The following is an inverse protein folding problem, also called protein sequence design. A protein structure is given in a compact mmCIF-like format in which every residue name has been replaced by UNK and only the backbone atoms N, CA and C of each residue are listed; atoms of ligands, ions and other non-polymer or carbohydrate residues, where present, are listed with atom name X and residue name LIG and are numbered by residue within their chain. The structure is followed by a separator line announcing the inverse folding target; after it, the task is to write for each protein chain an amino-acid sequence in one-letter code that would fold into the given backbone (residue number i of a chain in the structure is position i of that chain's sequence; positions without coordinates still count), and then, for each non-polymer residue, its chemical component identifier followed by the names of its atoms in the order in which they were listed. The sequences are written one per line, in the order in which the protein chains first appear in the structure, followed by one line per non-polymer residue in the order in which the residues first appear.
data_IF_242433167285
#
_entry.id   IF_242433167285
#
_cell.length_a   1.000
_cell.length_b   1.000
_cell.length_c   1.000
_cell.angle_alpha   90.00
_cell.angle_beta   90.00
_cell.angle_gamma   90.00
#
_symmetry.space_group_name_H-M   'P 1'
#
loop_
_entity.id
_entity.type
_entity.pdbx_description
1 polymer ?
#
# COMPACT_ATOMS: atom_id res chain seq x y z
N UNK A 1 48.94 44.82 49.34
CA UNK A 1 49.08 43.81 48.26
C UNK A 1 48.43 43.50 47.99
N UNK A 2 47.73 42.64 47.03
CA UNK A 2 46.42 41.84 46.49
C UNK A 2 46.13 40.39 47.27
N UNK A 3 44.91 40.54 47.49
CA UNK A 3 44.15 39.76 47.76
C UNK A 3 44.07 38.45 46.73
N UNK A 4 45.21 37.44 46.77
CA UNK A 4 44.96 36.75 45.85
C UNK A 4 45.33 35.00 46.49
N UNK A 5 44.88 35.06 47.55
CA UNK A 5 45.55 33.64 47.95
C UNK A 5 43.66 32.73 48.36
N UNK A 6 42.84 33.52 48.40
CA UNK A 6 41.30 32.84 48.41
C UNK A 6 40.78 32.36 46.62
N UNK A 7 41.53 32.70 46.15
CA UNK A 7 40.34 32.42 44.65
C UNK A 7 41.09 31.02 44.22
N UNK A 8 42.14 30.94 44.78
CA UNK A 8 43.10 29.89 44.34
C UNK A 8 43.05 28.55 45.39
N UNK A 9 42.07 28.52 46.60
CA UNK A 9 41.58 27.37 46.95
C UNK A 9 40.25 27.14 46.69
N UNK A 10 39.12 28.09 46.64
CA UNK A 10 38.07 27.56 45.87
C UNK A 10 38.11 26.71 44.25
N UNK A 11 38.74 27.51 43.44
CA UNK A 11 38.94 26.73 42.26
C UNK A 11 39.61 25.30 42.27
N UNK A 12 39.92 24.83 43.27
CA UNK A 12 40.54 23.84 43.56
C UNK A 12 40.32 22.57 44.40
N UNK A 13 38.73 23.44 45.30
CA UNK A 13 37.68 22.67 46.06
C UNK A 13 36.74 22.30 44.89
N UNK A 14 36.85 23.14 44.57
CA UNK A 14 35.19 22.91 42.89
C UNK A 14 35.75 21.85 42.08
N UNK A 15 37.22 22.19 41.46
CA UNK A 15 37.67 21.00 40.40
C UNK A 15 37.74 19.69 41.20
N UNK A 16 37.88 19.42 42.78
CA UNK A 16 37.73 18.13 43.18
C UNK A 16 36.30 17.58 43.50
N UNK A 17 36.02 18.27 43.77
CA UNK A 17 34.23 18.09 43.70
C UNK A 17 33.76 17.60 42.43
N UNK A 18 33.87 17.77 40.73
CA UNK A 18 33.62 17.67 40.19
C UNK A 18 34.30 16.28 39.53
N UNK A 19 35.78 16.23 39.89
CA UNK A 19 36.17 14.83 39.74
C UNK A 19 35.77 14.18 40.78
N UNK A 20 35.33 13.74 41.70
CA UNK A 20 34.82 13.06 42.60
C UNK A 20 32.89 12.95 42.13
N UNK A 21 32.66 13.77 41.27
CA UNK A 21 31.11 13.74 40.68
C UNK A 21 30.98 12.65 39.86
N UNK A 22 32.27 12.71 38.73
CA UNK A 22 32.32 11.67 38.09
C UNK A 22 32.73 10.29 38.49
N UNK A 23 33.37 9.71 39.07
CA UNK A 23 33.43 8.45 40.18
C UNK A 23 32.34 8.19 40.24
N UNK A 24 31.38 8.86 40.83
CA UNK A 24 30.15 8.35 41.74
C UNK A 24 29.46 7.87 40.43
N UNK A 25 29.54 8.44 39.15
CA UNK A 25 27.92 7.92 38.46
C UNK A 25 28.31 6.77 37.94
N UNK A 26 27.19 6.15 38.16
CA UNK A 26 26.83 4.76 37.86
C UNK A 26 27.18 4.67 36.61
N UNK A 27 28.31 3.41 36.09
CA UNK A 27 28.26 3.20 34.95
C UNK A 27 27.32 2.84 33.74
N UNK A 28 27.40 3.50 32.76
CA UNK A 28 26.38 3.45 32.00
C UNK A 28 26.22 1.62 31.55
N UNK A 29 24.77 0.98 31.94
CA UNK A 29 24.10 -0.15 31.94
C UNK A 29 24.08 0.03 30.69
N UNK A 30 24.79 -1.19 29.78
CA UNK A 30 24.31 -0.89 28.33
C UNK A 30 23.16 -1.99 28.36
N UNK A 31 21.78 -1.53 28.46
CA UNK A 31 21.04 -2.36 28.11
C UNK A 31 20.63 -2.82 26.97
N UNK A 32 21.20 -4.03 26.84
CA UNK A 32 20.87 -4.75 25.46
C UNK A 32 19.20 -5.04 25.45
N UNK A 33 18.60 -4.74 24.45
CA UNK A 33 17.35 -4.77 24.28
C UNK A 33 16.74 -5.73 23.47
N UNK A 34 16.34 -6.65 24.77
CA UNK A 34 15.73 -8.23 24.62
C UNK A 34 14.63 -8.15 24.14
N UNK A 35 14.63 -7.83 22.77
CA UNK A 35 13.58 -8.23 21.85
C UNK A 35 13.33 -9.84 21.18
N UNK A 36 14.73 -10.60 21.40
CA UNK A 36 14.64 -11.72 21.06
C UNK A 36 15.35 -12.83 21.90
N UNK A 37 15.44 -12.65 23.01
CA UNK A 37 15.07 -13.90 24.36
C UNK A 37 14.22 -14.79 23.51
N UNK A 38 14.42 -15.84 23.92
CA UNK A 38 13.49 -17.12 23.59
C UNK A 38 13.16 -17.56 25.19
N UNK A 39 13.53 -17.18 26.00
CA UNK A 39 12.88 -16.80 27.56
C UNK A 39 11.44 -16.57 27.67
N UNK A 40 11.69 -15.28 27.18
CA UNK A 40 10.56 -14.15 27.13
C UNK A 40 9.91 -13.74 25.79
N UNK A 41 10.05 -14.40 24.56
CA UNK A 41 9.42 -14.24 23.64
C UNK A 41 8.26 -15.23 23.58
N UNK A 42 6.99 -14.83 24.39
CA UNK A 42 6.41 -15.90 24.60
C UNK A 42 4.81 -15.66 23.72
N UNK A 43 5.09 -15.14 22.70
CA UNK A 43 4.24 -14.66 21.72
C UNK A 43 4.87 -14.75 20.30
N UNK A 44 3.45 -15.69 19.83
CA UNK A 44 4.16 -16.23 18.44
C UNK A 44 2.94 -15.03 17.56
N UNK A 45 3.74 -14.76 16.26
CA UNK A 45 3.17 -14.21 15.40
C UNK A 45 2.47 -14.58 14.17
N UNK A 46 1.68 -14.58 13.79
CA UNK A 46 0.96 -15.43 12.86
C UNK A 46 0.90 -14.62 11.63
N UNK A 47 2.09 -14.59 10.85
CA UNK A 47 2.38 -14.86 9.44
C UNK A 47 0.59 -14.75 8.73
N UNK A 48 0.18 -13.64 8.38
CA UNK A 48 -1.05 -13.31 7.49
C UNK A 48 -1.16 -12.91 6.55
N UNK A 49 -1.71 -13.83 5.29
CA UNK A 49 -1.76 -13.45 4.24
C UNK A 49 -3.18 -12.81 3.44
N UNK A 50 -2.92 -11.57 2.75
CA UNK A 50 -4.39 -11.33 2.37
C UNK A 50 -4.87 -11.93 1.37
N UNK A 51 -5.99 -12.40 1.31
CA UNK A 51 -6.73 -12.79 0.10
C UNK A 51 -7.21 -12.39 -1.14
N UNK A 52 -6.71 -12.96 -2.52
CA UNK A 52 -6.49 -12.91 -3.47
C UNK A 52 -8.30 -12.19 -4.15
N UNK A 53 -8.19 -11.72 -4.59
CA UNK A 53 -9.42 -11.07 -5.16
C UNK A 53 -10.02 -11.88 -6.48
N UNK A 54 -11.26 -12.87 -6.34
CA UNK A 54 -11.73 -13.84 -7.64
C UNK A 54 -12.43 -12.64 -8.58
N UNK A 55 -12.02 -12.63 -9.98
CA UNK A 55 -12.81 -11.62 -10.64
C UNK A 55 -13.72 -12.81 -11.43
N UNK A 56 -14.97 -12.83 -11.20
CA UNK A 56 -16.47 -13.27 -11.40
C UNK A 56 -16.55 -13.09 -13.04
N UNK A 57 -16.23 -11.65 -13.52
CA UNK A 57 -16.53 -11.47 -14.77
C UNK A 57 -16.24 -10.39 -15.11
N UNK A 58 -15.76 -10.19 -16.77
CA UNK A 58 -15.20 -9.41 -17.28
C UNK A 58 -15.71 -9.51 -18.69
N UNK A 59 -16.56 -7.96 -19.15
CA UNK A 59 -17.48 -7.96 -20.27
C UNK A 59 -16.81 -6.93 -20.43
N UNK A 60 -17.13 -6.24 -21.90
CA UNK A 60 -16.60 -5.21 -22.92
C UNK A 60 -18.33 -4.75 -23.71
N UNK A 61 -18.07 -3.09 -23.09
CA UNK A 61 -19.48 -2.65 -23.35
C UNK A 61 -18.95 -1.53 -25.15
N UNK A 62 -20.16 -1.97 -25.79
CA UNK A 62 -20.06 -1.91 -27.47
C UNK A 62 -20.91 -0.47 -27.62
N UNK A 63 -20.94 0.27 -28.34
CA UNK A 63 -22.15 0.65 -28.86
C UNK A 63 -21.99 1.18 -31.00
N UNK A 64 -22.86 0.44 -31.15
CA UNK A 64 -22.78 0.24 -32.91
C UNK A 64 -21.40 -0.25 -33.26
N UNK A 65 -20.74 -1.04 -32.34
CA UNK A 65 -19.85 -1.77 -32.86
C UNK A 65 -18.77 -1.19 -32.57
N UNK A 66 -18.62 0.30 -31.85
CA UNK A 66 -17.81 0.89 -30.95
C UNK A 66 -17.39 0.50 -29.99
N UNK A 67 -16.06 0.38 -29.05
CA UNK A 67 -15.47 0.24 -28.14
C UNK A 67 -16.21 1.34 -26.80
N UNK A 68 -16.85 1.44 -26.37
CA UNK A 68 -17.32 2.48 -25.08
C UNK A 68 -17.03 2.29 -23.58
N UNK A 69 -16.69 0.83 -22.84
CA UNK A 69 -15.93 1.06 -21.78
C UNK A 69 -15.99 -0.67 -21.07
N UNK A 70 -16.04 -0.86 -20.42
CA UNK A 70 -15.82 -2.10 -19.90
C UNK A 70 -15.94 -2.73 -18.02
N UNK A 71 -16.75 -3.43 -17.80
CA UNK A 71 -17.28 -3.42 -16.22
C UNK A 71 -16.89 -4.71 -16.08
N UNK A 72 -16.04 -4.74 -15.21
CA UNK A 72 -15.55 -6.02 -14.47
C UNK A 72 -15.78 -5.78 -12.85
N UNK A 73 -16.49 -7.19 -12.76
CA UNK A 73 -17.02 -7.97 -11.26
C UNK A 73 -15.70 -8.96 -10.43
N UNK A 74 -15.84 -8.77 -9.29
CA UNK A 74 -14.63 -9.62 -8.53
C UNK A 74 -14.96 -9.27 -7.03
N UNK A 75 -15.06 -10.69 -6.82
CA UNK A 75 -15.58 -10.99 -4.77
C UNK A 75 -13.91 -11.03 -4.14
N UNK A 76 -14.03 -10.32 -2.79
CA UNK A 76 -13.07 -10.48 -1.96
C UNK A 76 -13.87 -10.51 -0.12
N UNK A 77 -13.47 -10.59 0.58
CA UNK A 77 -13.70 -10.63 1.81
C UNK A 77 -13.50 -9.41 2.92
N UNK A 78 -12.78 -8.35 2.06
CA UNK A 78 -12.12 -7.03 2.68
C UNK A 78 -13.42 -6.38 2.37
N UNK A 79 -13.23 -5.00 2.78
CA UNK A 79 -14.59 -4.06 2.36
C UNK A 79 -13.66 -3.22 1.15
N UNK A 80 -14.55 -1.93 0.42
CA UNK A 80 -13.91 -1.42 -0.54
C UNK A 80 -12.42 -0.38 -0.14
N UNK A 81 -12.27 -0.15 0.61
CA UNK A 81 -11.22 0.97 1.31
C UNK A 81 -10.21 -0.54 1.01
N UNK A 82 -10.12 -1.50 1.27
CA UNK A 82 -9.11 -2.60 1.31
C UNK A 82 -9.16 -3.20 -0.23
N UNK A 83 -9.37 -2.63 -1.77
CA UNK A 83 -9.93 -3.25 -2.57
C UNK A 83 -8.83 -2.15 -3.53
N UNK A 84 -8.32 -2.41 -4.34
CA UNK A 84 -6.91 -1.55 -5.76
C UNK A 84 -7.41 -2.13 -6.77
N UNK A 85 -8.46 -1.05 -7.87
CA UNK A 85 -8.79 -1.56 -8.87
C UNK A 85 -7.26 -0.88 -9.72
N UNK A 86 -6.76 -1.59 -10.84
CA UNK A 86 -5.77 -0.90 -11.40
C UNK A 86 -5.72 -1.23 -12.92
N UNK A 87 -5.03 -0.37 -13.72
CA UNK A 87 -5.56 -0.80 -15.49
C UNK A 87 -3.84 -0.25 -15.58
N UNK A 88 -3.33 -1.04 -16.37
CA UNK A 88 -1.87 -1.00 -16.42
C UNK A 88 -0.60 0.14 -15.96
N UNK A 89 -1.08 -0.30 -14.37
CA UNK A 89 -0.53 0.10 -13.01
C UNK A 89 -1.01 1.49 -12.64
N UNK A 90 -2.46 2.33 -13.73
CA UNK A 90 -2.80 3.45 -13.32
C UNK A 90 -4.16 2.81 -12.32
N UNK A 91 -3.84 3.39 -10.84
CA UNK A 91 -5.01 3.00 -9.75
C UNK A 91 -6.39 3.92 -10.37
N UNK A 92 -7.47 2.95 -10.46
CA UNK A 92 -8.52 3.23 -10.39
C UNK A 92 -9.15 4.02 -9.10
N UNK A 93 -9.61 5.07 -8.92
CA UNK A 93 -10.60 5.75 -8.04
C UNK A 93 -11.80 4.92 -7.25
N UNK A 94 -11.30 4.56 -6.19
CA UNK A 94 -12.68 3.29 -5.85
C UNK A 94 -14.35 4.08 -5.60
N UNK A 95 -14.47 5.33 -5.74
CA UNK A 95 -15.29 5.94 -6.02
C UNK A 95 -16.06 5.47 -7.02
N UNK A 96 -15.69 4.81 -8.20
CA UNK A 96 -15.75 3.77 -9.67
C UNK A 96 -15.77 2.68 -9.08
N UNK A 97 -15.96 2.57 -8.07
CA UNK A 97 -16.11 0.46 -7.57
C UNK A 97 -17.58 0.70 -6.42
N UNK A 98 -18.49 -0.12 -6.89
CA UNK A 98 -19.63 0.01 -6.30
C UNK A 98 -19.30 -1.75 -5.58
N UNK A 99 -19.69 -1.60 -3.93
CA UNK A 99 -19.88 -2.67 -3.02
C UNK A 99 -21.16 -3.29 -2.97
N UNK A 100 -21.41 -4.77 -2.75
CA UNK A 100 -22.63 -5.73 -2.82
C UNK A 100 -22.45 -6.22 -1.72
N UNK A 101 -23.45 -6.79 -0.82
CA UNK A 101 -23.78 -8.27 -0.14
C UNK A 101 -22.82 -8.02 0.96
N UNK A 102 -23.44 -9.08 1.74
CA UNK A 102 -23.15 -9.09 3.33
C UNK A 102 -21.93 -10.19 3.58
N UNK A 103 -21.57 -10.46 2.78
CA UNK A 103 -19.90 -11.34 2.60
C UNK A 103 -20.06 -12.74 2.31
N UNK A 104 -19.03 -12.85 1.41
CA UNK A 104 -18.06 -12.24 0.67
C UNK A 104 -18.40 -11.07 0.08
N UNK A 105 -17.56 -9.83 -0.39
CA UNK A 105 -18.33 -8.55 -1.10
C UNK A 105 -18.37 -9.07 -2.42
N UNK A 106 -18.94 -8.16 -3.14
CA UNK A 106 -19.37 -8.46 -4.53
C UNK A 106 -18.89 -6.90 -4.88
N UNK A 107 -17.71 -6.63 -5.87
CA UNK A 107 -17.37 -5.53 -5.97
C UNK A 107 -17.94 -5.43 -7.92
N UNK A 108 -18.19 -4.46 -8.19
CA UNK A 108 -18.64 -3.99 -9.63
C UNK A 108 -18.23 -2.34 -9.89
N UNK A 109 -17.39 -2.25 -11.22
CA UNK A 109 -16.72 -1.34 -11.65
C UNK A 109 -17.28 -0.79 -13.48
N UNK A 110 -17.33 0.03 -13.59
CA UNK A 110 -18.04 0.04 -15.07
C UNK A 110 -17.01 1.21 -15.46
N UNK A 111 -16.49 0.89 -16.33
CA UNK A 111 -15.18 1.78 -16.91
C UNK A 111 -15.49 2.36 -18.12
N UNK A 112 -15.67 3.74 -18.17
CA UNK A 112 -15.93 4.13 -19.47
C UNK A 112 -14.89 3.86 -20.89
N UNK A 113 -14.95 4.69 -21.90
CA UNK A 113 -13.58 4.79 -22.80
C UNK A 113 -13.49 6.30 -22.22
N UNK A 114 -14.08 6.93 -22.15
CA UNK A 114 -13.54 8.60 -21.87
C UNK A 114 -12.60 8.42 -20.24
N UNK A 115 -13.11 7.58 -20.19
CA UNK A 115 -11.92 7.25 -18.48
C UNK A 115 -10.86 6.75 -18.62
N UNK A 116 -11.10 5.82 -19.49
CA UNK A 116 -9.99 5.34 -19.98
C UNK A 116 -9.25 6.06 -20.64
N UNK A 117 -9.36 6.79 -21.65
CA UNK A 117 -8.71 7.87 -22.21
C UNK A 117 -7.76 8.92 -21.53
N UNK A 118 -8.79 9.10 -20.46
CA UNK A 118 -8.00 10.43 -19.35
C UNK A 118 -6.63 9.39 -18.83
N UNK A 119 -6.88 8.11 -18.40
CA UNK A 119 -6.35 7.50 -17.81
C UNK A 119 -4.83 6.66 -18.69
N UNK A 120 -5.02 6.52 -19.72
CA UNK A 120 -4.10 5.72 -20.46
C UNK A 120 -3.53 6.43 -21.40
N UNK A 121 -4.24 7.31 -21.86
CA UNK A 121 -4.04 8.19 -23.48
C UNK A 121 -5.07 7.31 -24.57
N UNK A 122 -4.23 7.09 -25.71
CA UNK A 122 -4.98 6.17 -26.84
C UNK A 122 -5.10 4.67 -26.68
N UNK A 123 -6.31 4.22 -26.86
CA UNK A 123 -6.51 2.99 -26.45
C UNK A 123 -6.63 2.31 -27.81
N UNK A 124 -6.72 2.87 -28.88
CA UNK A 124 -6.91 2.56 -30.18
C UNK A 124 -6.08 1.40 -30.49
N UNK A 125 -6.16 -0.03 -30.76
CA UNK A 125 -5.57 -0.73 -31.03
C UNK A 125 -4.70 -1.60 -29.71
N UNK A 126 -4.99 -1.24 -28.37
CA UNK A 126 -4.33 -1.82 -27.10
C UNK A 126 -4.68 -2.75 -26.98
N UNK A 127 -3.98 -3.23 -25.64
CA UNK A 127 -3.78 -4.25 -24.83
C UNK A 127 -3.51 -3.68 -23.45
N UNK A 128 -4.66 -3.78 -22.58
CA UNK A 128 -4.17 -3.15 -21.37
C UNK A 128 -4.68 -4.10 -20.15
N UNK A 129 -3.37 -4.28 -19.61
CA UNK A 129 -3.80 -5.60 -17.95
C UNK A 129 -4.79 -4.61 -17.16
N UNK A 130 -5.85 -5.11 -16.58
CA UNK A 130 -6.88 -5.02 -15.51
C UNK A 130 -6.34 -5.68 -14.46
N UNK A 131 -6.07 -5.25 -13.13
CA UNK A 131 -5.56 -5.73 -12.06
C UNK A 131 -6.22 -5.88 -10.93
N UNK A 132 -7.11 -6.57 -10.11
CA UNK A 132 -7.65 -5.86 -8.89
C UNK A 132 -6.73 -7.26 -7.68
N UNK A 133 -6.66 -5.92 -6.73
CA UNK A 133 -5.71 -6.69 -5.48
C UNK A 133 -6.36 -5.88 -4.51
N UNK A 134 -6.09 -6.73 -3.24
CA UNK A 134 -6.65 -6.58 -1.77
C UNK A 134 -5.35 -5.63 -1.22
N UNK A 135 -5.67 -4.76 -0.59
CA UNK A 135 -4.12 -3.86 0.19
C UNK A 135 -4.95 -3.54 1.65
N UNK A 136 -3.96 -3.60 2.54
CA UNK A 136 -3.85 -3.27 4.01
C UNK A 136 -2.98 -2.29 4.38
N UNK A 137 -3.24 -0.69 4.68
CA UNK A 137 -2.42 -0.07 4.83
C UNK A 137 -1.31 0.11 3.01
N UNK A 138 0.06 0.59 3.19
CA UNK A 138 0.66 0.89 2.17
C UNK A 138 1.61 -0.12 1.58
N UNK A 139 2.36 -0.89 2.76
CA UNK A 139 2.90 -2.01 1.86
C UNK A 139 2.35 -3.46 2.00
N UNK A 140 1.42 -3.81 2.43
CA UNK A 140 0.44 -4.88 2.00
C UNK A 140 -0.07 -5.10 1.22
N UNK A 141 0.16 -5.91 0.03
CA UNK A 141 -1.11 -6.21 -1.06
C UNK A 141 -0.65 -7.60 -1.35
N UNK A 142 -2.38 -8.10 -1.90
CA UNK A 142 -2.10 -9.88 -2.34
C UNK A 142 -1.65 -9.55 -3.52
N UNK A 143 -1.56 -11.15 -4.01
CA UNK A 143 -1.61 -11.23 -5.43
C UNK A 143 -2.52 -11.09 -5.81
N UNK A 144 -2.46 -10.48 -7.33
CA UNK A 144 -3.18 -9.91 -7.94
C UNK A 144 -4.78 -10.36 -8.94
N UNK A 145 -5.16 -10.61 -9.06
CA UNK A 145 -6.25 -11.09 -9.86
C UNK A 145 -6.54 -10.00 -11.50
N UNK A 146 -5.61 -10.92 -12.20
CA UNK A 146 -5.58 -10.04 -13.73
C UNK A 146 -6.62 -10.48 -14.67
N UNK A 147 -7.45 -9.36 -15.52
CA UNK A 147 -7.79 -10.08 -16.93
C UNK A 147 -6.97 -9.22 -17.68
N UNK A 148 -7.38 -9.32 -19.24
CA UNK A 148 -7.04 -8.73 -20.62
C UNK A 148 -7.93 -8.04 -21.25
N UNK A 149 -7.73 -6.63 -21.28
CA UNK A 149 -8.41 -6.02 -21.96
C UNK A 149 -7.74 -5.38 -23.49
N UNK A 150 -8.50 -6.21 -24.34
CA UNK A 150 -8.42 -5.55 -25.99
C UNK A 150 -9.15 -5.17 -26.24
N UNK A 151 -8.83 -4.15 -26.47
CA UNK A 151 -9.76 -2.80 -27.58
C UNK A 151 -9.18 -3.00 -29.05
N UNK A 152 -9.90 -3.37 -30.32
CA UNK A 152 -9.78 -3.47 -31.14
C UNK A 152 -9.85 -2.99 -32.53
N UNK A 153 -9.47 -2.11 -33.16
CA UNK A 153 -9.52 -1.64 -34.47
C UNK A 153 -9.40 0.12 -34.54
N UNK A 154 -9.04 0.51 -35.59
CA UNK A 154 -8.72 1.64 -35.84
C UNK A 154 -10.19 2.88 -35.49
N UNK A 155 -10.48 3.15 -34.33
CA UNK A 155 -11.85 3.83 -33.96
C UNK A 155 -12.49 2.57 -33.10
N UNK A 156 -12.31 1.84 -32.50
CA UNK A 156 -13.03 0.23 -31.75
C UNK A 156 -13.94 -0.06 -32.23
N UNK A 157 -13.51 0.18 -34.10
CA UNK A 157 -14.18 -0.12 -35.09
C UNK A 157 -13.36 -1.55 -36.06
N UNK A 158 -14.28 -2.30 -35.96
CA UNK A 158 -13.71 -3.58 -37.22
C UNK A 158 -12.92 -4.45 -36.46
N UNK A 159 -12.30 -4.41 -35.01
CA UNK A 159 -11.71 -5.47 -34.20
C UNK A 159 -12.13 -6.35 -33.10
N UNK A 160 -12.25 -7.33 -32.71
CA UNK A 160 -13.32 -8.08 -31.66
C UNK A 160 -12.29 -7.43 -30.06
N UNK A 161 -13.54 -6.86 -29.41
CA UNK A 161 -13.06 -6.13 -28.27
C UNK A 161 -13.70 -7.54 -26.92
N UNK A 162 -12.01 -7.81 -26.31
CA UNK A 162 -12.83 -8.62 -25.58
C UNK A 162 -12.11 -8.04 -24.24
N UNK A 163 -12.30 -9.13 -22.88
CA UNK A 163 -11.95 -8.66 -21.69
C UNK A 163 -11.89 -10.31 -20.95
N UNK A 164 -10.79 -10.74 -20.62
CA UNK A 164 -10.37 -11.86 -20.45
C UNK A 164 -9.04 -12.37 -19.76
#
# INVERSE_FOLDING_TARGET
MRGRGRGRILTAVAGFAVLLGVVSSPAVQVTDAAFTDSEYAGQSFTASTLATPVVTSCTVTNLLGTFTGFTITWTSPYLTAQQRLSINNVVVDNSNVTQSGSGPYTYSSTISSGLLNTLLGSLLGSTNTVKVESIAGTAWVSPAATRTLSVGGLLGLGGNNTCT
#
